data_IF_008015573208
#
_entry.id   IF_008015573208
#
_cell.length_a   1.000
_cell.length_b   1.000
_cell.length_c   1.000
_cell.angle_alpha   90.00
_cell.angle_beta   90.00
_cell.angle_gamma   90.00
#
_symmetry.space_group_name_H-M   'P 1'
#
loop_
_entity.id
_entity.type
_entity.pdbx_description
1 polymer ?
#
# COMPACT_ATOMS: atom_id res chain seq x y z
N UNK A 1 1.29 -2.62 -20.28
CA UNK A 1 1.73 -1.29 -20.36
C UNK A 1 1.18 0.12 -19.24
N UNK A 2 -0.53 0.00 -18.94
CA UNK A 2 -1.21 0.84 -17.97
C UNK A 2 -0.44 0.08 -16.67
N UNK A 3 -0.45 -1.26 -16.43
CA UNK A 3 0.12 -2.02 -14.75
C UNK A 3 1.14 -1.35 -14.89
N UNK A 4 2.42 -1.61 -15.70
CA UNK A 4 3.77 -1.55 -15.46
C UNK A 4 4.25 -0.01 -15.32
N UNK A 5 3.40 0.77 -15.87
CA UNK A 5 3.57 2.68 -15.45
C UNK A 5 3.08 2.80 -14.60
N UNK A 6 2.03 2.32 -13.89
CA UNK A 6 1.54 2.29 -12.77
C UNK A 6 2.56 2.29 -11.38
N UNK A 7 2.75 0.57 -11.78
CA UNK A 7 3.63 -0.13 -10.60
C UNK A 7 4.91 0.81 -10.55
N UNK A 8 5.82 1.16 -11.83
CA UNK A 8 7.00 2.22 -11.73
C UNK A 8 6.83 3.54 -11.02
N UNK A 9 5.18 3.94 -11.30
CA UNK A 9 5.38 5.03 -10.05
C UNK A 9 5.13 4.98 -8.74
N UNK A 10 4.41 3.80 -8.55
CA UNK A 10 4.40 3.71 -6.98
C UNK A 10 5.64 2.75 -6.30
N UNK A 11 6.90 2.53 -7.11
CA UNK A 11 8.03 1.13 -7.00
C UNK A 11 9.20 2.27 -6.14
N UNK A 12 9.82 2.04 -5.55
CA UNK A 12 11.14 2.60 -4.83
C UNK A 12 11.20 3.13 -3.27
N UNK A 13 11.58 3.73 -2.97
CA UNK A 13 12.00 4.42 -1.59
C UNK A 13 10.96 5.97 -1.69
N UNK A 14 10.29 5.66 -0.97
CA UNK A 14 9.15 7.00 -0.51
C UNK A 14 9.44 7.57 1.16
N UNK A 15 9.35 9.00 1.45
CA UNK A 15 9.05 9.58 2.48
C UNK A 15 8.27 10.38 2.77
N UNK A 16 8.07 10.91 4.05
CA UNK A 16 7.20 11.96 4.13
C UNK A 16 7.85 13.24 5.22
N UNK A 17 9.71 13.19 5.01
CA UNK A 17 10.18 14.49 5.96
C UNK A 17 9.82 15.60 5.72
N UNK A 18 9.36 16.25 4.76
CA UNK A 18 9.04 17.36 4.13
C UNK A 18 7.92 17.76 5.28
N UNK A 19 6.89 17.29 4.46
CA UNK A 19 5.46 17.17 5.67
C UNK A 19 5.46 17.24 6.90
N UNK A 20 6.35 15.85 7.24
CA UNK A 20 6.46 15.90 9.20
C UNK A 20 7.24 16.95 9.49
N UNK A 21 8.47 17.54 9.07
CA UNK A 21 8.99 18.81 9.27
C UNK A 21 8.07 19.92 9.68
N UNK A 22 7.44 20.30 8.35
CA UNK A 22 6.60 21.31 8.49
C UNK A 22 5.08 21.19 9.35
N UNK A 23 4.85 19.93 9.52
CA UNK A 23 3.92 19.73 10.99
C UNK A 23 4.35 19.66 12.07
N UNK A 24 5.40 19.58 12.42
CA UNK A 24 5.95 19.51 13.76
C UNK A 24 6.17 21.60 14.04
N UNK A 25 7.35 21.86 12.87
CA UNK A 25 7.20 23.32 13.24
C UNK A 25 5.54 24.12 13.21
N UNK A 26 4.64 23.35 12.96
CA UNK A 26 3.15 24.20 12.90
C UNK A 26 2.53 23.83 14.37
N UNK A 27 3.11 22.66 15.13
CA UNK A 27 2.69 22.16 16.41
C UNK A 27 1.62 21.27 16.21
N UNK A 28 1.70 20.27 15.32
CA UNK A 28 0.59 19.51 14.65
C UNK A 28 1.07 18.05 14.95
N UNK A 29 0.77 17.04 15.71
CA UNK A 29 0.91 15.75 16.04
C UNK A 29 0.95 14.92 14.49
N UNK A 30 1.59 14.64 13.69
CA UNK A 30 1.78 14.12 12.71
C UNK A 30 3.30 12.90 12.58
N UNK A 31 2.85 12.01 11.78
CA UNK A 31 3.90 10.85 11.62
C UNK A 31 5.14 11.21 10.92
N UNK A 32 6.12 10.48 11.20
CA UNK A 32 7.19 10.58 10.32
C UNK A 32 6.38 9.09 9.68
N UNK A 33 7.03 8.69 7.87
CA UNK A 33 6.37 7.79 7.36
C UNK A 33 7.07 7.39 6.48
N UNK A 34 7.28 6.57 5.87
CA UNK A 34 8.68 5.90 4.74
C UNK A 34 7.51 4.59 4.29
N UNK A 35 7.54 4.93 2.92
CA UNK A 35 7.11 3.38 2.13
C UNK A 35 8.29 3.26 0.89
N UNK A 36 8.55 1.99 1.49
CA UNK A 36 9.36 0.85 0.47
C UNK A 36 8.83 -0.28 -0.42
N UNK A 37 8.42 -0.15 -2.03
CA UNK A 37 7.93 -0.80 -2.84
C UNK A 37 8.52 -1.45 -3.60
N UNK A 38 8.46 -3.08 -3.53
CA UNK A 38 9.52 -3.59 -4.42
C UNK A 38 8.05 -4.94 -5.27
N UNK A 39 8.61 -5.36 -6.48
CA UNK A 39 8.08 -5.89 -7.63
C UNK A 39 8.81 -7.43 -7.26
N UNK A 40 7.68 -8.73 -6.27
CA UNK A 40 7.89 -9.40 -5.63
C UNK A 40 7.80 -10.89 -6.86
N UNK A 41 6.88 -10.85 -7.74
CA UNK A 41 7.50 -11.70 -8.99
C UNK A 41 8.32 -12.64 -8.97
N UNK A 42 9.88 -12.29 -8.57
CA UNK A 42 10.66 -13.39 -8.75
C UNK A 42 11.04 -14.08 -7.37
N UNK A 43 10.08 -13.84 -6.46
CA UNK A 43 10.43 -14.56 -5.12
C UNK A 43 9.12 -15.54 -5.76
N UNK A 44 8.01 -15.25 -6.84
CA UNK A 44 6.76 -16.39 -6.65
C UNK A 44 7.14 -17.09 -7.49
N UNK A 45 7.32 -18.70 -6.90
CA UNK A 45 7.22 -19.81 -7.74
C UNK A 45 6.23 -20.31 -8.49
N UNK A 46 6.50 -21.10 -9.77
CA UNK A 46 5.14 -21.83 -10.61
C UNK A 46 3.98 -20.77 -11.02
N UNK A 47 4.36 -19.43 -10.59
CA UNK A 47 3.75 -18.41 -11.44
C UNK A 47 3.40 -18.93 -12.75
N UNK A 48 1.47 -18.92 -13.29
CA UNK A 48 1.53 -19.12 -14.51
C UNK A 48 2.19 -18.16 -15.71
N UNK A 49 2.57 -18.87 -16.86
CA UNK A 49 3.27 -18.33 -17.78
C UNK A 49 2.24 -16.81 -18.56
N UNK A 50 1.13 -17.09 -18.45
CA UNK A 50 0.28 -16.25 -19.18
C UNK A 50 -0.13 -15.20 -17.89
N UNK A 51 0.23 -15.05 -16.75
CA UNK A 51 -0.14 -14.61 -15.65
C UNK A 51 0.43 -13.16 -15.92
N UNK A 52 -0.71 -12.43 -15.71
CA UNK A 52 -0.76 -10.36 -16.08
C UNK A 52 -1.29 -9.69 -14.84
N UNK A 53 -0.06 -9.97 -13.97
CA UNK A 53 -0.37 -9.39 -12.82
C UNK A 53 1.20 -8.82 -12.24
N UNK A 54 1.54 -7.87 -11.09
CA UNK A 54 2.58 -7.69 -10.62
C UNK A 54 2.36 -7.55 -8.72
N UNK A 55 2.96 -8.37 -8.26
CA UNK A 55 3.18 -8.45 -6.72
C UNK A 55 4.12 -7.78 -6.40
N UNK A 56 3.14 -6.98 -5.46
CA UNK A 56 4.47 -5.81 -4.83
C UNK A 56 4.53 -6.18 -3.08
N UNK A 57 5.85 -6.38 -2.75
CA UNK A 57 6.10 -5.83 -1.38
C UNK A 57 5.69 -4.69 -0.98
N UNK A 58 4.56 -3.75 -0.56
CA UNK A 58 4.98 -2.70 0.63
C UNK A 58 5.55 -3.08 2.26
N UNK A 59 6.20 -2.42 2.20
CA UNK A 59 7.11 -2.15 3.58
C UNK A 59 6.58 -0.09 4.19
N UNK A 60 6.15 -0.53 5.06
CA UNK A 60 5.33 0.50 5.64
C UNK A 60 5.60 0.95 6.85
N UNK A 61 6.58 1.56 7.08
CA UNK A 61 7.05 2.33 8.23
C UNK A 61 6.10 3.57 8.87
N UNK A 62 6.33 3.47 10.54
CA UNK A 62 5.66 4.93 11.06
C UNK A 62 5.94 5.02 12.55
N UNK A 63 6.40 6.56 12.41
CA UNK A 63 7.16 6.65 13.75
C UNK A 63 6.07 8.15 14.44
N UNK A 64 5.55 7.26 15.60
CA UNK A 64 5.23 8.41 16.36
C UNK A 64 5.86 8.69 17.67
N UNK A 65 5.84 9.79 18.58
CA UNK A 65 6.61 9.99 19.50
C UNK A 65 7.77 8.81 19.86
N UNK A 66 8.48 8.78 18.97
CA UNK A 66 9.70 8.21 19.27
C UNK A 66 9.41 6.61 18.86
N UNK A 67 8.51 6.24 18.71
CA UNK A 67 8.09 4.72 18.31
C UNK A 67 7.71 4.22 17.40
N UNK A 68 8.62 3.40 16.61
CA UNK A 68 8.47 2.90 15.17
C UNK A 68 7.79 1.74 14.80
N UNK A 69 6.84 1.57 14.14
CA UNK A 69 5.91 0.62 13.90
C UNK A 69 6.11 0.20 12.22
N UNK A 70 5.82 -1.32 12.23
CA UNK A 70 5.91 -1.42 10.37
C UNK A 70 4.54 -2.35 10.26
N UNK A 71 4.20 -1.71 9.03
CA UNK A 71 2.57 -2.51 8.56
C UNK A 71 2.86 -2.92 7.23
N UNK A 72 3.70 -4.25 6.91
CA UNK A 72 3.67 -4.55 5.63
C UNK A 72 2.93 -5.17 4.70
N UNK A 73 2.60 -5.46 3.85
CA UNK A 73 1.71 -5.56 3.18
C UNK A 73 2.43 -6.69 1.73
N UNK A 74 1.49 -7.62 1.31
CA UNK A 74 1.57 -8.38 0.27
C UNK A 74 0.30 -7.48 -0.93
N UNK A 75 0.43 -7.38 -1.64
CA UNK A 75 -0.66 -6.72 -2.84
C UNK A 75 0.03 -7.29 -4.73
N UNK A 76 -1.25 -7.11 -5.21
CA UNK A 76 -1.47 -7.47 -6.54
C UNK A 76 -1.83 -6.19 -7.33
N UNK A 77 -1.08 -6.46 -8.32
CA UNK A 77 -1.74 -5.33 -9.13
C UNK A 77 -2.23 -6.03 -10.22
N UNK A 78 -3.15 -5.70 -10.99
CA UNK A 78 -4.11 -6.76 -12.45
C UNK A 78 -4.43 -5.27 -13.37
N UNK A 79 -4.12 -5.06 -14.33
CA UNK A 79 -5.26 -4.19 -15.41
C UNK A 79 -6.58 -4.22 -15.49
N UNK A 80 -7.61 -4.07 -15.51
CA UNK A 80 -9.05 -4.36 -15.74
C UNK A 80 -9.22 -3.09 -16.98
N UNK A 81 -10.61 -3.33 -17.30
CA UNK A 81 -11.34 -2.68 -18.39
C UNK A 81 -10.97 -1.00 -18.00
N UNK A 82 -11.66 -0.66 -15.87
CA UNK A 82 -11.81 0.36 -15.86
C UNK A 82 -10.55 1.03 -15.10
N UNK A 83 -9.30 0.09 -15.66
CA UNK A 83 -8.24 0.84 -14.03
C UNK A 83 -6.66 -0.32 -13.97
N UNK A 84 -6.33 0.23 -12.72
CA UNK A 84 -5.81 -0.96 -12.17
C UNK A 84 -6.50 -1.13 -11.16
N UNK A 85 -6.16 -2.83 -10.68
CA UNK A 85 -6.67 -3.05 -9.43
C UNK A 85 -5.67 -3.22 -8.39
N UNK A 86 -5.58 -2.97 -7.39
CA UNK A 86 -5.20 -3.41 -6.03
C UNK A 86 -5.89 -4.60 -5.24
N UNK A 87 -4.99 -5.72 -4.96
CA UNK A 87 -6.06 -7.03 -4.44
C UNK A 87 -4.98 -7.06 -3.03
N UNK A 88 -5.36 -7.02 -2.22
CA UNK A 88 -4.58 -7.24 -0.89
C UNK A 88 -4.78 -8.85 -0.53
N UNK A 89 -3.16 -9.80 -0.45
CA UNK A 89 -3.01 -11.17 0.17
C UNK A 89 -2.43 -11.31 1.43
N UNK A 90 -2.43 -12.28 1.94
CA UNK A 90 -2.34 -12.32 3.08
C UNK A 90 -0.96 -13.11 3.11
N UNK A 91 0.29 -12.37 4.36
CA UNK A 91 1.64 -12.53 4.08
C UNK A 91 1.97 -13.91 4.55
N UNK A 92 2.88 -14.64 3.28
CA UNK A 92 2.99 -16.10 2.96
C UNK A 92 3.59 -16.89 4.82
N UNK A 93 2.90 -17.67 4.60
CA UNK A 93 2.66 -18.70 5.91
C UNK A 93 4.45 -18.41 6.27
N UNK A 94 4.12 -18.52 7.51
CA UNK A 94 5.59 -18.76 7.85
C UNK A 94 6.05 -17.43 8.16
N UNK A 95 6.17 -16.26 7.33
CA UNK A 95 6.55 -15.06 7.17
C UNK A 95 5.86 -14.01 8.75
N UNK A 96 7.14 -13.37 9.12
CA UNK A 96 6.44 -12.60 10.39
C UNK A 96 5.81 -11.19 9.85
N UNK A 97 4.36 -11.20 10.05
CA UNK A 97 3.55 -10.03 10.05
C UNK A 97 4.37 -8.86 10.35
N UNK A 98 5.35 -8.75 11.02
CA UNK A 98 5.35 -7.18 12.53
C UNK A 98 6.96 -6.94 11.16
N UNK A 99 7.92 -7.92 10.54
CA UNK A 99 8.98 -7.65 9.82
C UNK A 99 9.10 -8.24 8.79
N UNK A 100 7.49 -8.19 7.78
CA UNK A 100 7.26 -8.97 6.85
C UNK A 100 8.36 -8.02 5.76
N UNK A 101 9.61 -8.44 4.73
CA UNK A 101 10.01 -6.88 4.15
C UNK A 101 10.23 -8.06 2.50
N UNK A 102 10.80 -7.38 1.25
CA UNK A 102 10.94 -7.84 0.43
C UNK A 102 12.27 -8.60 0.73
N UNK A 103 13.31 -7.77 1.27
CA UNK A 103 14.91 -8.64 1.75
C UNK A 103 14.62 -10.10 2.40
N UNK A 104 13.66 -9.85 3.45
CA UNK A 104 13.32 -11.28 4.11
C UNK A 104 12.26 -12.25 3.36
N UNK A 105 11.83 -11.91 2.41
CA UNK A 105 10.57 -12.59 2.31
C UNK A 105 11.44 -13.96 1.25
N UNK A 106 11.11 -15.25 1.83
CA UNK A 106 11.24 -16.78 1.21
C UNK A 106 10.63 -16.57 0.01
N UNK A 107 11.25 -17.53 -1.28
CA UNK A 107 10.29 -17.97 -1.93
C UNK A 107 8.70 -18.65 -1.53
N UNK A 108 8.10 -18.18 -2.66
CA UNK A 108 6.43 -19.13 -2.14
C UNK A 108 5.87 -20.02 -3.18
N UNK A 109 4.73 -20.44 -3.15
CA UNK A 109 4.30 -21.31 -4.28
C UNK A 109 3.22 -20.27 -4.35
N UNK A 110 2.98 -20.44 -5.82
CA UNK A 110 1.73 -19.66 -5.82
C UNK A 110 0.25 -19.70 -5.97
N UNK A 111 0.27 -21.64 -5.81
CA UNK A 111 -0.67 -22.09 -4.85
C UNK A 111 -1.00 -21.55 -3.36
N UNK A 112 -0.10 -21.53 -2.86
CA UNK A 112 0.32 -21.11 -1.79
C UNK A 112 -0.37 -19.32 -1.38
N UNK A 113 -0.36 -18.66 -2.11
CA UNK A 113 -0.61 -17.19 -2.28
C UNK A 113 -2.42 -17.16 -1.61
N UNK A 114 -2.48 -16.48 -0.47
CA UNK A 114 -4.14 -16.33 -0.06
C UNK A 114 -4.30 -15.18 -0.55
N UNK A 115 -5.34 -14.67 -1.42
CA UNK A 115 -5.88 -13.34 -1.67
C UNK A 115 -6.80 -13.02 -0.48
N UNK A 116 -7.12 -12.29 -0.03
CA UNK A 116 -7.58 -11.16 1.89
C UNK A 116 -8.91 -11.11 0.98
N UNK A 117 -9.91 -12.05 1.28
CA UNK A 117 -11.44 -11.48 1.63
C UNK A 117 -12.00 -10.44 1.99
N UNK A 118 -11.12 -10.16 3.16
CA UNK A 118 -11.75 -8.65 3.95
C UNK A 118 -11.50 -7.24 3.11
N UNK A 119 -10.51 -7.43 2.16
CA UNK A 119 -10.18 -6.21 1.53
C UNK A 119 -11.05 -6.42 0.07
N UNK A 120 -11.71 -5.26 -0.02
CA UNK A 120 -12.32 -4.93 -1.67
C UNK A 120 -11.05 -4.39 -2.30
N UNK A 121 -11.07 -5.30 -3.78
CA UNK A 121 -9.95 -4.33 -4.29
C UNK A 121 -10.03 -3.10 -4.80
N UNK A 122 -9.00 -1.74 -4.04
CA UNK A 122 -9.34 -0.74 -4.55
C UNK A 122 -8.40 -0.66 -6.54
N UNK A 123 -9.46 0.19 -6.68
CA UNK A 123 -9.71 0.88 -8.19
C UNK A 123 -9.17 2.54 -9.08
N UNK A 124 -8.06 2.21 -9.78
CA UNK A 124 -7.10 3.75 -10.17
C UNK A 124 -7.78 3.43 -11.15
N UNK A 125 -7.10 5.04 -11.59
CA UNK A 125 -7.79 5.64 -12.52
C UNK A 125 -6.49 6.61 -13.23
N UNK A 126 -6.31 6.73 -14.38
CA UNK A 126 -5.26 7.27 -15.30
C UNK A 126 -5.78 8.54 -15.52
N UNK A 127 -5.51 9.95 -14.75
CA UNK A 127 -5.98 11.10 -15.55
C UNK A 127 -4.81 12.36 -15.47
N UNK A 128 -3.96 12.58 -16.76
CA UNK A 128 -4.03 13.68 -17.22
C UNK A 128 -1.95 12.97 -16.29
N UNK A 129 -1.46 12.00 -16.91
CA UNK A 129 -0.48 11.19 -15.89
C UNK A 129 -0.56 11.10 -14.65
N UNK A 130 -1.91 11.15 -13.66
CA UNK A 130 -1.89 11.23 -12.27
C UNK A 130 -2.87 9.95 -12.16
N UNK A 131 -2.25 9.16 -11.57
CA UNK A 131 -3.30 7.98 -10.74
C UNK A 131 -4.00 7.85 -9.44
N UNK A 132 -4.96 8.18 -9.43
CA UNK A 132 -5.93 8.23 -8.73
C UNK A 132 -7.07 7.17 -8.46
N UNK A 133 -7.23 6.89 -7.06
CA UNK A 133 -8.48 5.50 -6.77
C UNK A 133 -8.61 5.41 -5.04
N UNK A 134 -9.06 4.11 -4.73
CA UNK A 134 -9.23 3.48 -3.04
C UNK A 134 -10.24 2.77 -3.17
N UNK A 135 -10.09 2.17 -2.12
CA UNK A 135 -11.43 1.37 -1.65
C UNK A 135 -11.97 1.83 -0.53
N UNK A 136 -13.12 0.97 -0.38
CA UNK A 136 -13.85 0.31 0.64
C UNK A 136 -14.03 -0.65 1.42
N UNK A 137 -13.22 -0.70 2.61
CA UNK A 137 -13.27 -2.20 2.90
C UNK A 137 -14.18 -2.79 3.90
N UNK A 138 -14.84 -3.33 4.24
CA UNK A 138 -16.20 -3.64 5.37
C UNK A 138 -15.32 -4.95 6.06
N UNK A 139 -14.26 -4.77 7.06
CA UNK A 139 -13.70 -6.19 7.60
C UNK A 139 -14.75 -7.21 8.91
N UNK A 140 -15.56 -6.24 8.88
CA UNK A 140 -16.76 -6.48 9.73
C UNK A 140 -18.16 -5.72 10.54
N UNK A 141 -19.34 -5.70 10.99
CA UNK A 141 -20.49 -5.23 10.79
C UNK A 141 -20.05 -3.56 11.42
N UNK A 142 -19.16 -3.54 12.30
CA UNK A 142 -18.49 -2.32 12.58
C UNK A 142 -17.49 -1.53 12.42
N UNK A 143 -16.44 -2.34 11.67
CA UNK A 143 -15.24 -2.23 11.38
C UNK A 143 -14.96 -1.74 9.31
N UNK A 144 -14.54 -0.68 9.40
CA UNK A 144 -14.54 0.28 7.89
C UNK A 144 -13.40 0.52 8.06
N UNK A 145 -12.94 0.33 6.76
CA UNK A 145 -11.20 0.81 5.61
C UNK A 145 -11.85 1.26 5.30
N UNK A 146 -11.90 2.85 5.22
CA UNK A 146 -11.37 3.60 3.84
C UNK A 146 -9.92 3.93 3.34
N UNK A 147 -9.38 3.71 2.23
CA UNK A 147 -8.49 4.04 1.28
C UNK A 147 -8.84 4.92 0.06
N UNK A 148 -7.64 5.95 0.04
CA UNK A 148 -7.54 6.60 -1.08
C UNK A 148 -6.67 7.26 -1.58
N UNK A 149 -5.58 7.25 -2.32
CA UNK A 149 -4.50 7.28 -3.08
C UNK A 149 -4.26 8.36 -4.05
N UNK A 150 -3.53 9.36 -4.70
CA UNK A 150 -3.11 9.54 -5.22
C UNK A 150 -1.67 9.22 -6.11
N UNK A 151 -1.38 8.59 -6.86
CA UNK A 151 0.12 8.52 -6.97
C UNK A 151 0.20 9.56 -8.46
N UNK A 152 2.29 10.24 -8.48
CA UNK A 152 2.48 10.83 -9.49
C UNK A 152 3.78 10.60 -9.64
N UNK A 153 4.52 11.57 -10.74
CA UNK A 153 5.78 10.69 -10.45
C UNK A 153 6.94 11.64 -9.47
N UNK A 154 6.23 12.22 -9.01
CA UNK A 154 6.79 12.87 -7.79
C UNK A 154 6.22 12.69 -6.27
N UNK A 155 5.52 12.25 -5.74
CA UNK A 155 4.31 12.05 -4.84
C UNK A 155 3.70 11.04 -4.29
N UNK A 156 3.49 10.13 -3.61
CA UNK A 156 2.49 8.86 -3.33
C UNK A 156 1.72 9.97 -2.22
N UNK A 157 0.22 10.34 -2.56
CA UNK A 157 -0.68 11.09 -1.88
C UNK A 157 -1.38 9.93 -0.92
N UNK A 158 -1.38 9.28 0.41
CA UNK A 158 -2.67 8.35 0.90
C UNK A 158 -3.03 8.84 2.14
N UNK A 159 -4.45 8.36 1.90
CA UNK A 159 -5.50 8.80 2.79
C UNK A 159 -5.96 7.79 3.33
N UNK A 160 -5.20 6.72 4.39
CA UNK A 160 -6.34 5.96 4.72
C UNK A 160 -7.01 5.99 6.30
N UNK A 161 -7.85 5.57 6.54
CA UNK A 161 -8.62 5.66 7.61
C UNK A 161 -9.47 4.12 8.32
N UNK A 162 -9.58 4.01 9.37
CA UNK A 162 -10.26 3.06 9.88
C UNK A 162 -11.76 3.92 10.18
N UNK A 163 -12.83 3.17 10.15
CA UNK A 163 -13.76 3.70 11.18
C UNK A 163 -14.20 2.25 11.68
N UNK A 164 -14.57 2.78 13.36
CA UNK A 164 -15.52 1.93 14.34
C UNK A 164 -16.82 2.51 14.93
N UNK A 165 -17.86 1.56 14.25
CA UNK A 165 -19.18 2.10 14.84
C UNK A 165 -19.53 3.30 13.74
N UNK A 166 -19.11 3.48 12.73
CA UNK A 166 -18.95 4.65 12.57
C UNK A 166 -18.55 6.09 12.73
N UNK A 167 -17.63 6.16 13.43
CA UNK A 167 -16.37 7.48 14.07
C UNK A 167 -14.82 6.45 13.67
N UNK A 168 -14.09 7.39 13.13
CA UNK A 168 -12.69 7.25 12.74
C UNK A 168 -12.07 7.09 13.98
N UNK A 169 -11.37 6.23 14.15
CA UNK A 169 -10.51 5.34 15.60
C UNK A 169 -9.15 5.44 14.89
N UNK A 170 -8.68 5.46 13.55
CA UNK A 170 -7.25 5.38 13.06
C UNK A 170 -7.55 6.44 11.40
N UNK A 171 -6.34 6.82 10.94
CA UNK A 171 -5.71 8.12 10.28
C UNK A 171 -6.26 9.50 10.77
N UNK A 172 -5.18 10.37 9.38
CA UNK A 172 -5.13 11.84 9.46
C UNK A 172 -6.12 12.48 8.65
N UNK A 173 -6.63 13.48 9.20
CA UNK A 173 -7.80 14.46 8.78
C UNK A 173 -6.13 15.06 7.14
N UNK A 174 -5.18 15.16 7.27
CA UNK A 174 -4.85 14.94 6.26
C UNK A 174 -4.01 14.16 5.53
N UNK A 175 -4.26 14.22 4.26
CA UNK A 175 -3.54 12.71 3.83
C UNK A 175 -1.75 12.59 3.95
N UNK A 176 -0.90 12.00 3.91
CA UNK A 176 0.32 11.16 3.77
C UNK A 176 1.10 11.57 2.68
N UNK A 177 2.04 12.39 2.56
CA UNK A 177 2.87 12.75 1.50
C UNK A 177 4.09 12.55 1.10
N UNK A 178 4.09 11.19 0.67
CA UNK A 178 5.48 10.83 0.33
C UNK A 178 6.04 10.86 -0.98
N UNK A 179 7.16 11.72 -0.70
CA UNK A 179 8.17 11.81 -1.73
C UNK A 179 8.85 11.10 -2.03
N UNK A 180 10.00 10.86 -3.40
CA UNK A 180 10.47 9.73 -3.77
C UNK A 180 11.79 10.18 -2.75
N UNK A 181 12.79 9.50 -2.82
CA UNK A 181 14.06 9.47 -1.89
C UNK A 181 15.39 8.56 -2.89
#
# INVERSE_FOLDING_TARGET
MKLENFVRLMTGHFDNREQFEAMQKAGKEFPYAEHVNTVCNNKIKNLPNDFNGLFVVEESYYETNGKRHASPHLFLFTESEDGVLLSSYEIPKGEDKNTFSYASMHKVEYTDLKKSEKFTPALYREKNGIWEGGSTSQFSPVMKLILWERFSDTCLEVSESMEMNGKKTFGYDEPILYNRV
#
